data_IF_861974702023
#
_entry.id   IF_861974702023
#
_cell.length_a   1.000
_cell.length_b   1.000
_cell.length_c   1.000
_cell.angle_alpha   90.00
_cell.angle_beta   90.00
_cell.angle_gamma   90.00
#
_symmetry.space_group_name_H-M   'P 1'
#
loop_
_entity.id
_entity.type
_entity.pdbx_description
1 polymer ?
#
# COMPACT_ATOMS: atom_id res chain seq x y z
N UNK A 1 16.41 16.41 24.87
CA UNK A 1 15.79 15.84 23.54
C UNK A 1 14.82 15.20 24.13
N UNK A 2 13.38 15.45 23.87
CA UNK A 2 12.29 14.37 24.11
C UNK A 2 11.27 13.95 22.55
N UNK A 3 12.10 12.85 22.56
CA UNK A 3 11.75 12.36 21.43
C UNK A 3 10.39 11.78 21.36
N UNK A 4 10.09 12.32 20.46
CA UNK A 4 8.04 12.42 20.13
C UNK A 4 7.93 11.44 18.71
N UNK A 5 7.59 10.17 19.34
CA UNK A 5 7.84 9.16 18.44
C UNK A 5 6.30 9.11 17.77
N UNK A 6 5.31 10.13 18.71
CA UNK A 6 4.17 10.23 17.70
C UNK A 6 4.04 10.63 16.17
N UNK A 7 4.68 11.37 15.70
CA UNK A 7 4.55 11.73 14.20
C UNK A 7 4.95 10.51 13.46
N UNK A 8 6.01 10.17 13.77
CA UNK A 8 6.39 8.70 12.90
C UNK A 8 5.55 7.70 12.80
N UNK A 9 4.88 7.06 14.14
CA UNK A 9 3.60 6.31 14.52
C UNK A 9 2.69 6.90 13.49
N UNK A 10 1.87 7.57 13.51
CA UNK A 10 0.63 8.10 12.65
C UNK A 10 1.68 7.95 11.29
N UNK A 11 2.88 8.67 10.70
CA UNK A 11 3.87 7.66 9.31
C UNK A 11 2.93 6.21 9.18
N UNK A 12 3.36 5.87 10.00
CA UNK A 12 3.77 4.00 9.65
C UNK A 12 2.08 3.44 9.24
N UNK A 13 1.41 4.35 10.41
CA UNK A 13 -0.25 3.89 10.30
C UNK A 13 -0.64 4.55 9.00
N UNK A 14 -0.79 5.49 8.40
CA UNK A 14 -0.99 5.65 7.39
C UNK A 14 -0.36 5.17 5.70
N UNK A 15 0.68 4.88 6.10
CA UNK A 15 1.62 3.90 5.24
C UNK A 15 0.91 2.64 4.92
N UNK A 16 0.69 2.03 5.96
CA UNK A 16 -0.62 0.81 5.93
C UNK A 16 -1.73 0.77 5.49
N UNK A 17 -2.33 1.85 5.49
CA UNK A 17 -3.56 2.38 4.72
C UNK A 17 -3.87 2.40 3.43
N UNK A 18 -2.24 2.82 3.10
CA UNK A 18 -1.81 3.22 1.38
C UNK A 18 -1.31 1.93 0.68
N UNK A 19 -0.91 1.26 1.56
CA UNK A 19 -0.58 -0.12 0.80
C UNK A 19 -1.72 -0.88 0.68
N UNK A 20 -2.37 -0.96 1.72
CA UNK A 20 -3.80 -1.26 1.20
C UNK A 20 -4.62 -1.03 0.74
N UNK A 21 -4.75 -0.01 0.20
CA UNK A 21 -5.40 0.33 -0.63
C UNK A 21 -4.81 0.39 -2.32
N UNK A 22 -3.59 0.53 -2.29
CA UNK A 22 -2.81 0.47 -3.91
C UNK A 22 -3.14 -1.32 -4.02
N UNK A 23 -3.27 -2.06 -2.93
CA UNK A 23 -3.11 -3.40 -2.84
C UNK A 23 -4.59 -3.77 -3.74
N UNK A 24 -5.52 -3.15 -2.77
CA UNK A 24 -7.22 -3.56 -2.99
C UNK A 24 -7.22 -3.12 -4.69
N UNK A 25 -6.57 -1.86 -4.77
CA UNK A 25 -6.95 -2.01 -6.25
C UNK A 25 -6.24 -2.18 -7.24
N UNK A 26 -5.43 -2.86 -6.92
CA UNK A 26 -4.35 -3.18 -7.78
C UNK A 26 -4.66 -4.64 -8.54
N UNK A 27 -5.27 -5.21 -7.38
CA UNK A 27 -5.79 -6.92 -7.58
C UNK A 27 -7.16 -6.95 -7.63
N UNK A 28 -7.78 -6.33 -7.01
CA UNK A 28 -9.25 -6.69 -7.03
C UNK A 28 -10.13 -5.64 -8.26
N UNK A 29 -9.82 -4.74 -7.83
CA UNK A 29 -10.41 -3.75 -8.81
C UNK A 29 -9.49 -3.98 -10.43
N UNK A 30 -8.59 -3.76 -11.04
CA UNK A 30 -8.39 -4.76 -12.05
C UNK A 30 -8.72 -5.64 -12.26
N UNK A 31 -8.84 -6.86 -11.77
CA UNK A 31 -9.35 -8.22 -11.54
C UNK A 31 -10.92 -7.89 -12.07
N UNK A 32 -11.76 -7.18 -11.82
CA UNK A 32 -13.05 -7.16 -12.00
C UNK A 32 -13.25 -6.02 -13.29
N UNK A 33 -12.66 -5.72 -13.53
CA UNK A 33 -12.58 -4.15 -14.62
C UNK A 33 -12.09 -4.96 -15.88
N UNK A 34 -11.35 -6.13 -15.75
CA UNK A 34 -10.48 -7.01 -16.71
C UNK A 34 -11.82 -8.32 -16.93
N UNK A 35 -13.26 -8.00 -16.16
CA UNK A 35 -14.15 -9.28 -16.39
C UNK A 35 -13.77 -10.22 -15.61
N UNK A 36 -12.78 -10.56 -15.11
CA UNK A 36 -12.55 -12.26 -14.16
C UNK A 36 -13.24 -11.95 -12.46
N UNK A 37 -12.88 -12.82 -11.96
CA UNK A 37 -13.23 -12.83 -10.56
C UNK A 37 -12.54 -13.10 -9.28
N UNK A 38 -12.02 -12.41 -8.57
CA UNK A 38 -11.14 -12.30 -7.75
C UNK A 38 -11.39 -13.26 -6.65
N UNK A 39 -10.58 -14.38 -6.67
CA UNK A 39 -10.43 -15.32 -5.51
C UNK A 39 -9.43 -14.65 -4.15
N UNK A 40 -9.92 -14.14 -3.24
CA UNK A 40 -9.40 -14.08 -2.10
C UNK A 40 -8.71 -14.77 -1.13
N UNK A 41 -8.94 -16.15 -1.49
CA UNK A 41 -8.70 -17.12 -0.73
C UNK A 41 -7.43 -17.65 -1.11
N UNK A 42 -6.95 -17.57 -2.56
CA UNK A 42 -5.82 -17.17 -3.45
C UNK A 42 -5.09 -16.45 -3.62
N UNK A 43 -5.59 -15.36 -3.53
CA UNK A 43 -5.10 -13.74 -3.84
C UNK A 43 -5.12 -13.58 -5.49
N UNK A 44 -5.75 -14.22 -6.16
CA UNK A 44 -5.25 -14.71 -7.52
C UNK A 44 -6.53 -13.98 -8.45
N UNK A 45 -6.65 -13.75 -9.85
CA UNK A 45 -7.35 -13.41 -10.71
C UNK A 45 -7.96 -14.60 -11.73
N UNK A 46 -9.55 -14.93 -11.54
CA UNK A 46 -9.24 -15.57 -12.44
C UNK A 46 -10.27 -15.47 -13.58
N UNK A 47 -9.94 -15.06 -14.61
CA UNK A 47 -10.36 -14.81 -15.77
C UNK A 47 -11.59 -15.76 -16.48
N UNK A 48 -12.54 -15.16 -17.23
CA UNK A 48 -14.14 -16.40 -17.32
C UNK A 48 -13.32 -16.95 -19.01
N UNK A 49 -12.03 -17.16 -19.20
CA UNK A 49 -11.21 -18.02 -19.77
C UNK A 49 -11.00 -19.23 -19.26
N UNK A 50 -10.75 -19.18 -17.52
CA UNK A 50 -10.69 -20.32 -16.97
C UNK A 50 -8.57 -19.98 -17.09
N UNK A 51 -8.06 -18.79 -17.37
CA UNK A 51 -7.19 -18.29 -16.85
C UNK A 51 -6.54 -17.61 -15.76
N UNK A 52 -5.81 -18.10 -15.12
CA UNK A 52 -5.20 -17.70 -13.67
C UNK A 52 -4.16 -16.59 -14.00
N UNK A 53 -4.62 -15.29 -13.96
CA UNK A 53 -3.66 -14.50 -14.22
C UNK A 53 -3.19 -14.04 -12.76
N UNK A 54 -1.89 -14.70 -12.49
CA UNK A 54 -1.00 -14.38 -11.80
C UNK A 54 -0.29 -13.20 -12.23
N UNK A 55 -0.60 -11.97 -11.25
CA UNK A 55 -0.07 -10.59 -11.78
C UNK A 55 1.62 -10.55 -11.77
N UNK A 56 2.12 -10.70 -13.08
CA UNK A 56 3.59 -10.02 -13.46
C UNK A 56 4.24 -8.96 -12.36
N UNK A 57 3.45 -8.23 -11.96
CA UNK A 57 3.86 -7.19 -10.79
C UNK A 57 4.38 -7.80 -9.49
N UNK A 58 3.36 -8.96 -8.89
CA UNK A 58 3.87 -10.14 -7.74
C UNK A 58 5.43 -9.92 -7.13
N UNK A 59 6.12 -10.10 -8.84
CA UNK A 59 7.50 -10.04 -8.44
C UNK A 59 8.42 -9.00 -7.59
N UNK A 60 7.20 -7.59 -8.16
CA UNK A 60 7.93 -6.27 -7.98
C UNK A 60 7.04 -5.84 -7.11
N UNK A 61 5.90 -6.45 -6.97
CA UNK A 61 4.88 -5.80 -5.55
C UNK A 61 5.74 -5.61 -4.09
N UNK A 62 6.40 -6.26 -3.82
CA UNK A 62 6.79 -5.87 -2.17
C UNK A 62 8.20 -4.71 -2.44
N UNK A 63 9.06 -4.63 -3.55
CA UNK A 63 9.44 -3.71 -3.92
C UNK A 63 8.78 -2.19 -3.65
N UNK A 64 7.52 -2.59 -4.46
CA UNK A 64 6.90 -0.80 -4.74
C UNK A 64 6.20 -0.99 -3.46
N UNK A 65 5.72 -1.92 -2.52
CA UNK A 65 5.19 -1.34 -1.49
C UNK A 65 6.21 -0.69 -0.35
N UNK A 66 7.43 -1.68 -0.64
CA UNK A 66 8.62 -1.77 0.67
C UNK A 66 8.57 0.33 0.32
N UNK A 67 8.96 1.06 -0.95
CA UNK A 67 9.63 2.11 -1.33
C UNK A 67 8.27 2.85 -0.79
N UNK A 68 7.17 2.76 -1.05
CA UNK A 68 5.78 3.39 -0.60
C UNK A 68 5.46 3.55 0.93
N UNK A 69 5.92 2.25 1.31
CA UNK A 69 5.48 2.64 3.16
C UNK A 69 6.85 3.87 3.45
N UNK A 70 8.06 3.36 3.00
CA UNK A 70 9.22 4.45 3.46
C UNK A 70 8.97 5.83 3.31
N UNK A 71 8.55 6.04 1.34
CA UNK A 71 7.73 7.50 1.39
C UNK A 71 6.66 8.16 2.24
N UNK A 72 6.05 7.43 1.89
CA UNK A 72 4.90 7.68 2.82
C UNK A 72 4.97 8.04 4.24
N UNK A 73 5.49 6.98 4.75
CA UNK A 73 5.99 7.40 6.25
C UNK A 73 6.28 8.83 6.72
N UNK A 74 7.81 8.98 5.89
CA UNK A 74 8.87 10.02 5.93
C UNK A 74 7.56 11.30 5.78
N UNK A 75 6.84 11.30 4.47
CA UNK A 75 6.34 12.27 3.81
C UNK A 75 4.94 13.10 5.25
N UNK A 76 4.31 12.12 5.41
CA UNK A 76 3.06 12.10 6.70
C UNK A 76 4.27 12.83 7.93
N UNK A 77 5.27 12.02 8.34
CA UNK A 77 6.60 12.50 9.94
C UNK A 77 6.52 13.80 9.29
N UNK A 78 7.20 14.21 8.40
CA UNK A 78 7.71 15.33 7.80
C UNK A 78 6.17 16.54 8.20
N UNK A 79 5.27 16.27 7.34
CA UNK A 79 4.16 17.40 7.32
C UNK A 79 3.64 17.56 8.90
N UNK A 80 3.51 15.97 9.84
CA UNK A 80 2.97 16.27 10.97
C UNK A 80 4.17 17.01 11.90
N UNK A 81 5.33 17.19 11.72
CA UNK A 81 6.42 18.25 12.31
C UNK A 81 6.46 19.40 11.63
N UNK A 82 5.99 19.88 10.64
CA UNK A 82 5.84 20.99 10.39
C UNK A 82 4.42 21.92 10.35
N UNK A 83 3.36 21.01 10.82
CA UNK A 83 1.97 21.46 10.55
C UNK A 83 1.77 21.93 12.14
N UNK A 84 2.67 20.93 13.22
CA UNK A 84 2.81 20.68 14.41
C UNK A 84 4.05 21.70 15.15
N UNK A 85 4.67 22.26 14.41
CA UNK A 85 6.07 23.36 14.79
C UNK A 85 7.10 22.18 15.69
N UNK A 86 6.92 21.06 15.80
CA UNK A 86 7.80 20.20 16.52
C UNK A 86 8.90 19.95 16.19
N UNK A 87 10.08 20.59 16.91
CA UNK A 87 11.52 21.17 16.67
C UNK A 87 12.38 19.51 16.83
N UNK A 88 13.33 19.13 16.16
CA UNK A 88 14.07 18.24 15.47
C UNK A 88 14.30 17.34 16.57
#
# INVERSE_FOLDING_TARGET
MKINFIPLFIGVIFSLIAIWLVNDYLLVNQCLDNGGSFDYSKAECLLKNGEVKTSELGSYIMAVYFFMGLFISLFVSFSIRKIFNIEQ
#
